data_IF_274620969416
#
_entry.id   IF_274620969416
#
_cell.length_a   1.000
_cell.length_b   1.000
_cell.length_c   1.000
_cell.angle_alpha   90.00
_cell.angle_beta   90.00
_cell.angle_gamma   90.00
#
_symmetry.space_group_name_H-M   'P 1'
#
loop_
_entity.id
_entity.type
_entity.pdbx_description
1 polymer ?
#
# COMPACT_ATOMS: atom_id res chain seq x y z
N UNK A 1 13.82 -2.34 5.89
CA UNK A 1 13.64 -0.67 4.96
C UNK A 1 12.08 -0.13 6.31
N UNK A 2 12.53 0.86 6.41
CA UNK A 2 11.02 1.60 6.34
C UNK A 2 10.48 2.75 5.77
N UNK A 3 9.22 2.38 5.61
CA UNK A 3 8.64 3.23 5.01
C UNK A 3 8.33 4.55 5.64
N UNK A 4 9.22 5.95 5.03
CA UNK A 4 8.96 7.33 5.02
C UNK A 4 7.10 7.48 5.34
N UNK A 5 6.63 7.32 4.52
CA UNK A 5 4.91 7.76 3.92
C UNK A 5 4.19 6.67 3.42
N UNK A 6 3.93 5.53 4.83
CA UNK A 6 3.23 4.39 4.12
C UNK A 6 1.55 4.58 3.17
N UNK A 7 1.03 5.79 3.34
CA UNK A 7 -0.23 5.90 2.12
C UNK A 7 0.18 6.57 1.22
N UNK A 8 1.17 7.28 0.94
CA UNK A 8 1.25 7.22 -0.83
C UNK A 8 2.05 6.06 -1.18
N UNK A 9 2.57 5.01 -0.95
CA UNK A 9 3.31 4.19 -1.20
C UNK A 9 1.75 3.18 -1.24
N UNK A 10 0.79 2.55 -0.67
CA UNK A 10 -0.58 2.54 -0.85
C UNK A 10 -0.97 2.63 -1.92
N UNK A 11 -1.02 4.40 -2.15
CA UNK A 11 -1.91 4.91 -3.16
C UNK A 11 -1.19 4.30 -4.64
N UNK A 12 -0.08 4.38 -4.75
CA UNK A 12 1.24 4.32 -5.82
C UNK A 12 1.10 2.03 -5.69
N UNK A 13 0.79 1.70 -4.72
CA UNK A 13 0.27 0.26 -5.19
C UNK A 13 -1.06 0.18 -5.69
N UNK A 14 -1.96 1.11 -5.13
CA UNK A 14 -3.19 0.53 -6.05
C UNK A 14 -3.43 1.19 -7.23
N UNK A 15 -2.93 2.47 -7.54
CA UNK A 15 -2.75 2.72 -8.79
C UNK A 15 -1.85 1.74 -9.86
N UNK A 16 -0.93 0.86 -9.35
CA UNK A 16 -0.34 -0.27 -10.64
C UNK A 16 -1.08 -1.59 -9.93
N UNK A 17 -1.81 -1.83 -9.23
CA UNK A 17 -2.52 -2.69 -9.53
C UNK A 17 -4.17 -2.74 -10.27
N UNK A 18 -4.61 -1.27 -10.08
CA UNK A 18 -5.80 -0.54 -10.83
C UNK A 18 -6.69 -1.31 -9.31
N UNK A 19 -6.50 -0.49 -8.01
CA UNK A 19 -7.27 -0.72 -6.77
C UNK A 19 -7.34 0.16 -6.08
N UNK A 20 -7.82 0.95 -6.92
CA UNK A 20 -8.07 2.24 -6.27
C UNK A 20 -8.81 2.59 -4.57
N UNK A 21 -9.32 1.53 -3.82
CA UNK A 21 -9.82 1.51 -2.27
C UNK A 21 -8.35 1.02 -1.91
N UNK A 22 -7.30 0.63 -2.62
CA UNK A 22 -5.97 0.43 -1.12
C UNK A 22 -5.35 1.34 -0.72
N UNK A 23 -5.14 0.99 0.57
CA UNK A 23 -4.70 1.67 1.99
C UNK A 23 -3.41 1.47 2.67
N UNK A 24 -2.78 1.54 3.33
CA UNK A 24 -1.89 1.06 3.57
C UNK A 24 -2.25 -0.19 4.47
N UNK A 25 -2.97 0.15 5.44
CA UNK A 25 -3.87 -1.59 6.28
C UNK A 25 -3.85 -2.56 5.14
N UNK A 26 -4.56 -2.63 4.13
CA UNK A 26 -4.67 -3.56 3.43
C UNK A 26 -3.38 -3.88 2.46
N UNK A 27 -2.15 -3.08 2.60
CA UNK A 27 -1.03 -3.55 1.93
C UNK A 27 -0.12 -3.75 3.26
N UNK A 28 -0.34 -3.57 4.38
CA UNK A 28 0.60 -3.79 5.39
C UNK A 28 0.31 -5.93 5.24
N UNK A 29 -0.90 -5.70 5.22
CA UNK A 29 -1.47 -6.90 5.50
C UNK A 29 -0.76 -8.42 4.56
N UNK A 30 -0.49 -8.08 3.34
CA UNK A 30 -0.34 -8.74 1.90
C UNK A 30 1.50 -8.71 2.17
N UNK A 31 2.22 -7.59 3.19
CA UNK A 31 3.94 -7.95 3.86
C UNK A 31 3.98 -8.60 4.96
N UNK A 32 2.71 -9.03 6.05
CA UNK A 32 3.08 -9.91 6.86
C UNK A 32 2.61 -11.16 6.11
N UNK A 33 2.49 -11.70 5.19
CA UNK A 33 2.42 -12.87 4.52
C UNK A 33 2.71 -12.68 3.02
#
# INVERSE_FOLDING_TARGET
FKLSDPDEVALRWGKRKNKPKMNYEKLSRGLRY
#
